data_IF_318250466958
#
_entry.id   IF_318250466958
#
_cell.length_a   1.000
_cell.length_b   1.000
_cell.length_c   1.000
_cell.angle_alpha   90.00
_cell.angle_beta   90.00
_cell.angle_gamma   90.00
#
_symmetry.space_group_name_H-M   'P 1'
#
loop_
_entity.id
_entity.type
_entity.pdbx_description
1 polymer ?
#
# COMPACT_ATOMS: atom_id res chain seq x y z
N UNK A 1 -7.03 18.68 -17.94
CA UNK A 1 -6.58 17.02 -18.12
C UNK A 1 -6.26 16.43 -16.56
N UNK A 2 -6.56 15.22 -16.37
CA UNK A 2 -6.30 14.49 -14.51
C UNK A 2 -5.72 13.37 -15.31
N UNK A 3 -4.96 12.57 -14.31
CA UNK A 3 -4.89 11.27 -14.85
C UNK A 3 -5.65 10.44 -13.89
N UNK A 4 -6.65 9.86 -14.72
CA UNK A 4 -7.53 8.68 -14.13
C UNK A 4 -6.41 7.03 -14.03
N UNK A 5 -6.72 6.21 -12.84
CA UNK A 5 -5.97 4.87 -12.81
C UNK A 5 -7.93 4.18 -13.08
N UNK A 6 -7.56 3.36 -13.92
CA UNK A 6 -8.84 2.65 -14.05
C UNK A 6 -8.74 0.95 -14.25
N UNK A 7 -9.75 0.21 -13.41
CA UNK A 7 -9.77 -1.29 -13.70
C UNK A 7 -10.78 -1.13 -14.38
N UNK A 8 -10.99 -1.91 -15.37
CA UNK A 8 -11.52 -2.56 -16.46
C UNK A 8 -12.27 -3.91 -16.36
N UNK A 9 -12.70 -4.57 -17.64
CA UNK A 9 -13.04 -5.96 -17.89
C UNK A 9 -13.20 -5.71 -19.76
N UNK A 10 -12.55 -6.60 -20.53
CA UNK A 10 -12.96 -6.83 -21.64
C UNK A 10 -13.94 -7.74 -22.06
N UNK A 11 -14.58 -7.99 -23.60
CA UNK A 11 -15.44 -8.57 -23.72
C UNK A 11 -14.72 -10.28 -23.43
N UNK A 12 -13.80 -10.11 -23.21
CA UNK A 12 -12.98 -11.71 -23.68
C UNK A 12 -13.26 -12.10 -21.69
N UNK A 13 -13.60 -11.04 -20.44
CA UNK A 13 -13.48 -11.40 -19.48
C UNK A 13 -12.27 -11.06 -18.44
N UNK A 14 -11.10 -10.92 -19.46
CA UNK A 14 -9.70 -10.42 -18.94
C UNK A 14 -9.81 -9.14 -18.13
N UNK A 15 -9.11 -8.84 -16.56
CA UNK A 15 -9.37 -7.55 -16.41
C UNK A 15 -8.08 -6.65 -16.57
N UNK A 16 -8.40 -5.74 -17.17
CA UNK A 16 -7.29 -4.83 -17.57
C UNK A 16 -7.16 -3.59 -17.22
N UNK A 17 -6.14 -3.39 -16.74
CA UNK A 17 -5.12 -2.32 -15.74
C UNK A 17 -4.77 -1.48 -16.65
N UNK A 18 -5.03 0.02 -16.30
CA UNK A 18 -4.31 1.48 -16.76
C UNK A 18 -4.56 2.84 -16.40
N UNK A 19 -4.04 3.51 -17.03
CA UNK A 19 -3.85 4.86 -16.90
C UNK A 19 -4.03 5.83 -18.16
N UNK A 20 -5.25 6.07 -17.69
CA UNK A 20 -6.00 7.29 -18.77
C UNK A 20 -6.12 8.67 -18.44
N UNK A 21 -5.74 9.34 -19.10
CA UNK A 21 -5.77 10.76 -19.14
C UNK A 21 -7.29 11.54 -19.46
N UNK A 22 -7.50 12.25 -18.54
CA UNK A 22 -9.67 12.65 -18.80
C UNK A 22 -9.58 13.94 -18.64
N UNK A 23 -10.40 14.45 -18.66
CA UNK A 23 -10.79 16.36 -18.27
C UNK A 23 -11.88 15.55 -16.75
N UNK A 24 -12.74 14.35 -17.16
CA UNK A 24 -13.29 13.82 -15.94
C UNK A 24 -13.73 12.46 -15.94
N UNK A 25 -14.04 11.74 -14.33
CA UNK A 25 -14.36 10.92 -14.67
C UNK A 25 -15.24 10.14 -15.33
N UNK A 26 -16.36 10.77 -15.56
CA UNK A 26 -17.55 10.23 -17.03
C UNK A 26 -16.86 10.49 -18.24
N UNK A 27 -15.86 11.39 -18.22
CA UNK A 27 -15.41 11.18 -19.80
C UNK A 27 -14.17 9.76 -20.03
N UNK A 28 -13.69 9.69 -18.79
CA UNK A 28 -12.71 8.26 -18.53
C UNK A 28 -13.65 7.19 -19.20
N UNK A 29 -14.63 7.03 -18.23
CA UNK A 29 -15.81 5.80 -18.46
C UNK A 29 -16.28 5.90 -19.94
N UNK A 30 -16.49 6.52 -20.70
CA UNK A 30 -16.36 6.87 -22.38
C UNK A 30 -15.55 6.64 -23.13
N UNK A 31 -14.52 6.67 -22.92
CA UNK A 31 -12.88 6.15 -23.80
C UNK A 31 -12.66 4.88 -23.65
N UNK A 32 -12.67 4.78 -22.25
CA UNK A 32 -12.94 3.06 -21.54
C UNK A 32 -14.17 2.10 -22.69
N UNK A 33 -15.56 2.71 -22.35
CA UNK A 33 -16.46 1.81 -23.33
C UNK A 33 -15.92 1.49 -24.72
N UNK A 34 -15.78 2.92 -25.26
CA UNK A 34 -15.09 2.91 -26.64
C UNK A 34 -14.04 2.23 -27.33
N UNK A 35 -13.49 1.92 -26.11
CA UNK A 35 -12.01 0.56 -26.56
C UNK A 35 -12.64 -0.53 -25.92
N UNK A 36 -13.56 -0.81 -25.95
CA UNK A 36 -14.45 -2.33 -25.94
C UNK A 36 -14.34 -2.60 -24.13
N UNK A 37 -13.59 -1.95 -23.28
CA UNK A 37 -13.39 -2.30 -21.94
C UNK A 37 -14.48 -1.37 -21.30
N UNK A 38 -15.38 -2.59 -20.67
CA UNK A 38 -16.20 -2.23 -19.26
C UNK A 38 -15.55 -1.54 -18.46
N UNK A 39 -15.69 -0.24 -17.45
CA UNK A 39 -15.38 0.21 -16.22
C UNK A 39 -15.65 -0.72 -15.41
N UNK A 40 -14.98 -1.11 -14.40
CA UNK A 40 -15.34 -1.06 -12.70
C UNK A 40 -14.98 -0.86 -11.71
N UNK A 41 -14.13 0.24 -11.67
CA UNK A 41 -13.59 1.27 -10.91
C UNK A 41 -12.44 2.06 -11.74
N UNK A 42 -12.89 3.17 -11.55
CA UNK A 42 -12.26 4.79 -11.82
C UNK A 42 -11.72 5.72 -10.45
N UNK A 43 -10.67 6.12 -10.70
CA UNK A 43 -10.03 6.88 -9.39
C UNK A 43 -8.94 7.65 -10.57
N UNK A 44 -9.06 9.07 -9.76
CA UNK A 44 -8.76 9.97 -9.91
C UNK A 44 -7.11 9.83 -9.37
N UNK A 45 -6.04 10.59 -9.62
CA UNK A 45 -4.59 10.52 -9.53
C UNK A 45 -4.26 11.86 -9.29
N UNK A 46 -5.47 12.82 -9.06
CA UNK A 46 -5.13 14.27 -9.36
C UNK A 46 -5.24 15.45 -7.96
N UNK A 47 -6.33 15.09 -6.69
CA UNK A 47 -6.38 15.61 -5.67
C UNK A 47 -6.65 14.87 -4.38
N UNK A 48 -6.28 14.91 -3.57
CA UNK A 48 -6.60 14.90 -1.76
C UNK A 48 -6.27 13.86 -1.27
N UNK A 49 -4.83 13.75 -0.23
CA UNK A 49 -4.33 13.05 0.59
C UNK A 49 -5.87 12.37 1.47
N UNK A 50 -5.01 10.86 1.91
CA UNK A 50 -5.71 10.11 2.86
C UNK A 50 -7.25 9.79 3.18
N UNK A 51 -7.48 8.89 2.29
CA UNK A 51 -8.44 7.51 2.91
C UNK A 51 -8.09 6.04 2.34
N UNK A 52 -8.09 5.64 2.79
CA UNK A 52 -8.21 3.76 2.38
C UNK A 52 -7.62 3.54 1.68
N UNK A 53 -6.79 2.47 1.94
CA UNK A 53 -5.83 2.00 1.16
C UNK A 53 -6.56 0.17 0.25
N UNK A 54 -6.81 1.12 -0.67
CA UNK A 54 -8.08 -0.15 -1.52
C UNK A 54 -7.66 0.34 -3.19
N UNK A 55 -6.88 0.20 -4.11
CA UNK A 55 -6.71 0.00 -5.28
C UNK A 55 -5.81 -1.37 -5.94
N UNK A 56 -6.80 -2.11 -6.63
CA UNK A 56 -6.47 -3.80 -6.48
C UNK A 56 -5.84 -4.21 -7.80
N UNK A 57 -4.75 -3.14 -8.22
CA UNK A 57 -3.72 -2.53 -9.35
C UNK A 57 -2.50 -2.80 -8.77
N UNK A 58 -2.40 -2.08 -8.00
CA UNK A 58 -0.51 -2.33 -7.23
C UNK A 58 0.01 -2.89 -6.27
N UNK A 59 -1.53 -4.26 -5.80
CA UNK A 59 -1.66 -4.87 -4.67
C UNK A 59 -0.52 -6.26 -5.11
N UNK A 60 -1.01 -6.70 -5.94
CA UNK A 60 0.14 -7.96 -6.84
C UNK A 60 1.82 -8.08 -6.29
N UNK A 61 2.09 -6.61 -6.11
CA UNK A 61 3.64 -6.69 -5.88
C UNK A 61 3.92 -5.21 -4.45
N UNK A 62 2.74 -5.75 -3.81
CA UNK A 62 2.79 -4.94 -2.97
C UNK A 62 3.72 -5.33 -1.62
N UNK A 63 4.56 -5.05 -1.00
CA UNK A 63 5.48 -6.16 0.05
C UNK A 63 5.17 -6.59 1.24
N UNK A 64 4.31 -7.84 1.75
CA UNK A 64 3.64 -8.31 2.10
C UNK A 64 4.68 -8.43 3.07
N UNK A 65 4.05 -8.78 4.67
CA UNK A 65 4.55 -9.14 5.44
C UNK A 65 5.26 -10.69 5.89
N UNK A 66 5.85 -11.15 5.06
CA UNK A 66 6.48 -12.59 5.74
C UNK A 66 6.66 -13.16 6.58
N UNK A 67 5.75 -14.50 6.92
CA UNK A 67 6.69 -15.34 8.49
C UNK A 67 7.82 -15.57 8.72
N UNK A 68 8.46 -15.23 7.87
CA UNK A 68 10.29 -15.27 7.94
C UNK A 68 10.54 -13.64 8.80
N UNK A 69 9.97 -12.73 8.09
CA UNK A 69 9.98 -11.45 8.64
C UNK A 69 9.47 -10.86 10.04
N UNK A 70 8.40 -11.79 10.61
CA UNK A 70 7.97 -11.55 11.76
C UNK A 70 8.52 -12.52 12.65
N UNK A 71 9.36 -13.42 12.69
CA UNK A 71 10.72 -14.20 13.25
C UNK A 71 11.54 -13.91 13.07
N UNK A 72 11.65 -13.52 12.39
CA UNK A 72 13.21 -12.38 12.52
C UNK A 72 13.31 -11.34 13.27
N UNK A 73 11.75 -10.60 12.87
CA UNK A 73 12.07 -9.14 14.41
C UNK A 73 11.80 -9.42 15.39
N UNK A 74 10.46 -10.43 15.94
CA UNK A 74 10.44 -10.99 17.41
C UNK A 74 11.78 -11.53 18.06
N UNK A 75 12.59 -12.31 16.90
CA UNK A 75 14.33 -12.54 17.33
C UNK A 75 15.24 -11.07 18.01
N UNK A 76 15.10 -10.35 16.87
CA UNK A 76 15.49 -8.77 17.44
C UNK A 76 15.35 -8.14 18.21
N UNK A 77 14.38 -8.24 18.50
CA UNK A 77 13.30 -7.08 19.43
C UNK A 77 13.55 -7.98 20.61
N UNK A 78 14.22 -9.28 20.73
CA UNK A 78 13.97 -10.24 22.32
C UNK A 78 15.30 -9.69 22.67
N UNK A 79 16.23 -9.98 21.81
CA UNK A 79 17.82 -9.93 22.36
C UNK A 79 17.82 -8.46 22.59
N UNK A 80 17.49 -6.89 22.03
CA UNK A 80 17.58 -5.87 22.53
C UNK A 80 16.80 -5.79 23.52
N UNK A 81 15.72 -6.34 23.72
CA UNK A 81 14.82 -5.98 25.28
C UNK A 81 15.97 -6.86 26.25
N UNK A 82 16.71 -8.10 25.80
CA UNK A 82 17.57 -9.25 26.76
C UNK A 82 18.22 -8.14 27.06
N UNK A 83 19.17 -7.48 26.28
CA UNK A 83 19.72 -6.66 26.51
C UNK A 83 19.59 -4.89 27.47
N UNK A 84 18.80 -4.83 27.36
CA UNK A 84 18.20 -3.53 28.45
C UNK A 84 18.25 -2.64 27.54
N UNK A 85 18.25 -2.69 26.18
CA UNK A 85 18.19 -1.14 25.45
C UNK A 85 16.16 -1.33 25.68
N UNK A 86 15.57 0.27 25.19
CA UNK A 86 14.63 0.90 25.88
C UNK A 86 13.81 0.13 24.76
N UNK A 87 12.60 0.16 24.99
CA UNK A 87 11.55 -0.61 23.81
C UNK A 87 11.47 0.31 22.38
N UNK A 88 11.42 1.73 22.34
CA UNK A 88 11.43 2.96 21.62
C UNK A 88 12.62 3.03 21.01
N UNK A 89 13.56 2.79 21.37
CA UNK A 89 14.91 3.08 20.96
C UNK A 89 15.12 1.34 20.01
N UNK A 90 14.41 0.21 20.38
CA UNK A 90 15.07 -0.96 19.82
C UNK A 90 13.84 -0.52 18.80
N UNK A 91 12.36 -0.53 18.72
CA UNK A 91 12.01 0.03 17.34
C UNK A 91 12.61 0.99 16.23
N UNK A 92 12.91 1.63 16.87
CA UNK A 92 14.00 2.84 15.62
C UNK A 92 14.79 2.22 15.28
N UNK A 93 15.67 1.00 16.00
CA UNK A 93 16.83 0.91 15.24
C UNK A 93 16.27 -0.92 14.07
N UNK A 94 14.81 -1.14 14.84
CA UNK A 94 13.86 -2.40 13.87
C UNK A 94 14.21 -1.67 12.40
N UNK A 95 13.46 -0.49 12.49
CA UNK A 95 12.95 -0.14 11.71
C UNK A 95 14.10 0.21 10.26
N UNK A 96 15.10 0.89 10.75
CA UNK A 96 16.34 1.34 10.08
C UNK A 96 17.01 -0.35 9.22
N UNK A 97 16.58 -1.61 10.40
CA UNK A 97 17.44 -2.42 9.80
C UNK A 97 16.26 -3.71 8.83
N UNK A 98 15.25 -3.11 8.99
CA UNK A 98 14.06 -4.14 7.92
C UNK A 98 14.24 -3.37 7.10
N UNK A 99 14.07 -4.75 6.04
CA UNK A 99 14.67 -4.49 4.66
C UNK A 99 13.03 -4.78 3.80
N UNK A 100 11.85 -5.29 4.75
CA UNK A 100 10.62 -5.14 4.29
C UNK A 100 9.80 -4.15 4.30
N UNK A 101 9.34 -3.00 3.44
CA UNK A 101 8.80 -2.05 3.92
C UNK A 101 7.46 -1.84 4.35
N UNK A 102 6.49 -2.68 4.37
CA UNK A 102 5.33 -3.15 4.90
C UNK A 102 5.40 -3.60 6.54
N UNK A 103 6.62 -4.40 7.17
CA UNK A 103 6.65 -4.83 8.23
C UNK A 103 7.53 -2.97 8.56
N UNK A 104 8.33 -2.52 8.22
CA UNK A 104 8.52 -1.40 8.37
C UNK A 104 7.75 -0.01 8.93
N UNK A 105 6.39 -0.51 8.24
CA UNK A 105 5.48 0.62 8.49
C UNK A 105 4.78 0.14 9.44
N UNK A 106 4.30 -1.20 9.61
CA UNK A 106 3.67 -1.54 10.76
C UNK A 106 4.31 -1.33 12.31
N UNK A 107 6.03 -1.36 12.03
CA UNK A 107 6.65 -1.43 13.32
C UNK A 107 6.46 0.03 13.61
N UNK A 108 6.86 1.46 12.42
CA UNK A 108 6.79 3.04 13.02
C UNK A 108 5.12 3.29 13.55
N UNK A 109 4.12 2.32 12.82
CA UNK A 109 2.73 2.59 13.83
C UNK A 109 2.73 2.20 14.93
N UNK A 110 3.18 1.22 15.60
CA UNK A 110 3.53 0.38 16.56
C UNK A 110 4.28 1.42 17.33
N UNK A 111 5.50 1.92 17.07
CA UNK A 111 6.03 2.83 17.80
C UNK A 111 5.61 4.27 18.36
N UNK A 112 4.69 4.50 17.17
CA UNK A 112 3.97 5.53 17.00
C UNK A 112 2.98 5.39 18.24
N UNK A 113 2.34 4.68 18.40
CA UNK A 113 1.37 4.22 19.50
C UNK A 113 1.78 4.02 20.69
N UNK A 114 2.99 3.55 21.08
CA UNK A 114 3.56 3.81 22.29
C UNK A 114 3.84 4.79 22.95
N UNK A 115 4.63 5.51 22.13
CA UNK A 115 4.63 7.19 21.93
C UNK A 115 3.47 7.87 22.22
N UNK A 116 2.68 7.42 21.92
CA UNK A 116 0.81 8.24 22.36
C UNK A 116 0.78 7.82 23.91
N UNK A 117 1.31 6.51 24.10
CA UNK A 117 0.55 5.64 25.69
C UNK A 117 -0.51 4.62 25.02
N UNK A 118 -0.61 4.56 23.83
CA UNK A 118 -1.76 3.12 23.39
C UNK A 118 -1.06 1.76 23.06
#
# INVERSE_FOLDING_TARGET
MQRFAYTGRTQGGEKMQGFLEAESAADCATSLMRGGISPVSIQETGQSERRDGGTGGLVLFAPTVKPIDVQLFSRQLYTLMRSGVPILRSLSGLIESTTNAALARVITSLKESLEAGR
#
